data_IF_030500874742
#
_entry.id   IF_030500874742
#
_cell.length_a   1.000
_cell.length_b   1.000
_cell.length_c   1.000
_cell.angle_alpha   90.00
_cell.angle_beta   90.00
_cell.angle_gamma   90.00
#
_symmetry.space_group_name_H-M   'P 1'
#
loop_
_entity.id
_entity.type
_entity.pdbx_description
1 polymer ?
#
# COMPACT_ATOMS: atom_id res chain seq x y z
N UNK A 1 7.01 24.36 -11.20
CA UNK A 1 6.47 23.67 -10.20
C UNK A 1 5.41 23.25 -9.96
N UNK A 2 4.84 22.02 -10.10
CA UNK A 2 3.11 21.26 -9.83
C UNK A 2 2.65 20.86 -8.45
N UNK A 3 1.96 21.25 -8.09
CA UNK A 3 1.45 20.62 -6.97
C UNK A 3 0.47 19.38 -7.07
N UNK A 4 0.43 18.28 -6.70
CA UNK A 4 -0.52 17.36 -6.32
C UNK A 4 -1.35 16.97 -5.37
N UNK A 5 -2.62 17.26 -5.53
CA UNK A 5 -2.97 16.47 -4.03
C UNK A 5 -4.00 15.45 -3.92
N UNK A 6 -3.72 14.13 -3.04
CA UNK A 6 -4.58 13.23 -3.67
C UNK A 6 -5.80 12.71 -2.18
N UNK A 7 -6.38 12.22 -2.11
CA UNK A 7 -6.97 11.75 -0.99
C UNK A 7 -6.59 10.59 -0.49
N UNK A 8 -5.77 9.89 -1.50
CA UNK A 8 -4.65 8.19 -1.09
C UNK A 8 -4.02 8.56 -0.08
N UNK A 9 -2.71 7.68 -0.30
CA UNK A 9 -1.28 7.29 0.78
C UNK A 9 -0.30 7.34 -0.17
N UNK A 10 -0.73 7.45 -1.74
CA UNK A 10 0.72 7.87 -2.43
C UNK A 10 0.81 6.77 -2.74
N UNK A 11 -0.09 5.53 -3.22
CA UNK A 11 0.14 4.54 -4.18
C UNK A 11 -0.71 4.82 -5.09
N UNK A 12 -0.27 4.28 -6.54
CA UNK A 12 -1.08 4.25 -7.78
C UNK A 12 -0.38 3.39 -9.06
N UNK A 13 -2.25 3.11 -9.57
CA UNK A 13 -1.87 2.08 -10.51
C UNK A 13 -1.18 3.34 -12.08
N UNK A 14 -0.01 2.47 -12.49
CA UNK A 14 0.51 3.33 -13.54
C UNK A 14 0.23 2.33 -14.79
N UNK A 15 0.55 3.38 -15.96
CA UNK A 15 1.02 2.28 -17.35
C UNK A 15 2.67 2.76 -17.43
N UNK A 16 3.21 1.66 -17.59
CA UNK A 16 5.04 1.84 -17.94
C UNK A 16 5.20 2.93 -18.78
N UNK A 17 4.51 2.86 -20.14
CA UNK A 17 5.04 3.56 -21.49
C UNK A 17 4.81 5.24 -20.90
N UNK A 18 3.50 5.41 -20.58
CA UNK A 18 2.89 6.34 -20.20
C UNK A 18 4.08 7.80 -18.43
N UNK A 19 4.65 6.31 -17.61
CA UNK A 19 5.02 6.44 -16.76
C UNK A 19 6.67 6.83 -16.78
N UNK A 20 7.23 6.26 -18.16
CA UNK A 20 8.42 6.74 -18.72
C UNK A 20 8.83 7.78 -19.50
N UNK A 21 7.32 8.12 -19.87
CA UNK A 21 7.59 9.74 -20.91
C UNK A 21 7.34 10.70 -19.87
N UNK A 22 6.79 10.34 -18.98
CA UNK A 22 5.95 11.46 -18.02
C UNK A 22 7.73 11.92 -17.32
N UNK A 23 8.54 10.76 -16.55
CA UNK A 23 10.00 10.89 -15.87
C UNK A 23 10.38 12.15 -17.34
N UNK A 24 10.61 11.68 -18.24
CA UNK A 24 11.58 12.01 -19.12
C UNK A 24 10.97 13.78 -19.46
N UNK A 25 9.99 13.99 -19.63
CA UNK A 25 9.52 15.35 -19.54
C UNK A 25 9.45 16.05 -18.75
N UNK A 26 9.41 15.65 -17.19
CA UNK A 26 9.49 15.94 -15.60
C UNK A 26 10.72 16.29 -15.63
N UNK A 27 12.13 15.32 -16.35
CA UNK A 27 13.55 15.43 -15.82
C UNK A 27 13.94 16.73 -17.18
N UNK A 28 14.03 16.33 -18.36
CA UNK A 28 14.26 17.38 -19.24
C UNK A 28 13.80 19.02 -19.08
N UNK A 29 12.52 18.93 -18.77
CA UNK A 29 11.80 20.40 -18.25
C UNK A 29 12.30 20.72 -16.89
N UNK A 30 13.10 19.91 -16.34
CA UNK A 30 13.32 20.77 -14.94
C UNK A 30 11.97 20.78 -14.05
N UNK A 31 11.27 19.92 -14.29
CA UNK A 31 9.83 20.38 -13.20
C UNK A 31 9.43 18.98 -12.38
N UNK A 32 9.70 19.62 -11.22
CA UNK A 32 9.70 19.09 -10.40
C UNK A 32 7.94 18.85 -9.59
N UNK A 33 7.71 17.83 -9.21
CA UNK A 33 6.27 17.54 -8.42
C UNK A 33 6.44 17.14 -6.83
N UNK A 34 5.24 17.84 -6.63
CA UNK A 34 5.21 18.01 -4.53
C UNK A 34 3.82 17.27 -4.54
N UNK A 35 3.91 15.96 -3.90
CA UNK A 35 2.33 15.21 -3.90
C UNK A 35 2.07 15.21 -2.39
N UNK A 36 1.14 16.04 -2.29
CA UNK A 36 0.32 16.22 -1.19
C UNK A 36 -0.43 14.61 -0.50
N UNK A 37 -0.44 14.32 0.41
CA UNK A 37 -1.22 12.58 0.47
C UNK A 37 -1.78 13.14 1.83
N UNK A 38 -3.80 12.89 2.02
CA UNK A 38 -4.49 13.38 2.63
C UNK A 38 -4.55 11.91 3.63
N UNK A 39 -4.36 10.43 2.73
CA UNK A 39 -4.29 9.48 3.61
C UNK A 39 -3.25 9.13 4.77
N UNK A 40 -3.70 8.24 5.26
CA UNK A 40 -2.55 7.78 6.31
C UNK A 40 -1.33 7.37 5.68
N UNK A 41 -0.22 7.34 6.38
CA UNK A 41 1.36 7.44 5.68
C UNK A 41 1.53 5.74 6.09
N UNK A 42 1.27 5.26 4.66
CA UNK A 42 1.87 3.71 4.52
C UNK A 42 2.85 3.26 5.74
N UNK A 43 3.38 1.97 5.98
CA UNK A 43 4.69 1.68 6.17
C UNK A 43 5.55 0.88 5.38
N UNK A 44 5.19 1.29 4.20
CA UNK A 44 5.86 0.98 2.93
C UNK A 44 6.63 2.12 2.47
N UNK A 45 7.35 1.74 1.63
CA UNK A 45 8.43 3.34 1.07
C UNK A 45 7.04 4.21 0.06
N UNK A 46 6.94 5.08 0.05
CA UNK A 46 6.17 6.21 -0.94
C UNK A 46 6.33 7.24 -1.40
N UNK A 47 6.31 8.04 -2.86
CA UNK A 47 5.24 7.72 -3.69
C UNK A 47 5.00 6.01 -4.39
N UNK A 48 4.50 5.32 -4.16
CA UNK A 48 4.87 3.87 -4.84
C UNK A 48 3.90 3.56 -6.60
N UNK A 49 4.61 3.46 -7.62
CA UNK A 49 3.91 3.06 -9.01
C UNK A 49 3.69 1.86 -8.96
N UNK A 50 2.70 1.31 -8.76
CA UNK A 50 2.33 -0.02 -9.53
C UNK A 50 2.43 -0.42 -10.82
N UNK A 51 3.18 -0.39 -11.69
CA UNK A 51 2.93 -0.70 -13.56
C UNK A 51 2.34 -1.77 -13.15
N UNK A 52 1.03 -1.43 -14.74
CA UNK A 52 0.80 -2.50 -15.40
C UNK A 52 0.71 -2.20 -16.72
N UNK A 53 0.06 -2.80 -17.59
CA UNK A 53 0.37 -3.60 -18.90
C UNK A 53 1.80 -3.65 -19.45
N UNK A 54 2.14 -5.02 -19.47
CA UNK A 54 2.72 -5.86 -19.93
C UNK A 54 2.91 -5.82 -21.36
N UNK A 55 3.51 -5.28 -21.88
CA UNK A 55 4.05 -5.50 -23.44
C UNK A 55 4.14 -6.96 -24.19
N UNK A 56 3.92 -7.92 -23.48
CA UNK A 56 4.79 -9.13 -23.50
C UNK A 56 3.60 -10.17 -23.32
N UNK A 57 2.89 -10.89 -24.00
CA UNK A 57 2.16 -12.05 -23.38
C UNK A 57 2.44 -13.21 -22.31
N UNK A 58 4.21 -13.28 -22.08
CA UNK A 58 4.21 -14.35 -22.05
C UNK A 58 5.50 -14.44 -20.63
N UNK A 59 5.48 -13.39 -19.80
CA UNK A 59 6.18 -13.47 -18.73
C UNK A 59 5.81 -13.36 -17.40
N UNK A 60 4.96 -14.57 -17.15
CA UNK A 60 4.50 -14.45 -15.84
C UNK A 60 5.25 -14.37 -14.59
N UNK A 61 6.51 -14.59 -15.10
CA UNK A 61 7.43 -14.52 -13.74
C UNK A 61 7.95 -13.71 -13.31
N UNK A 62 7.62 -12.21 -13.60
CA UNK A 62 8.49 -11.49 -13.15
C UNK A 62 7.08 -10.56 -12.28
N UNK A 63 7.41 -10.67 -10.95
CA UNK A 63 5.89 -10.36 -10.35
C UNK A 63 5.58 -8.81 -10.54
N UNK A 64 4.60 -8.46 -10.00
CA UNK A 64 4.11 -6.63 -10.17
C UNK A 64 5.49 -5.59 -10.14
N UNK A 65 5.54 -4.89 -10.82
CA UNK A 65 6.57 -3.84 -11.35
C UNK A 65 6.25 -3.03 -10.53
N UNK A 66 7.30 -2.53 -9.51
CA UNK A 66 7.10 -1.46 -8.60
C UNK A 66 8.08 -0.26 -9.30
N UNK A 67 7.99 1.02 -9.04
CA UNK A 67 8.51 1.95 -9.37
C UNK A 67 8.74 3.27 -8.18
N UNK A 68 9.92 3.59 -7.66
CA UNK A 68 10.02 5.20 -6.41
C UNK A 68 10.19 6.19 -7.00
N UNK A 69 9.69 7.24 -7.81
CA UNK A 69 9.94 8.14 -8.48
C UNK A 69 10.61 9.30 -7.73
N UNK A 70 11.90 9.53 -8.27
CA UNK A 70 12.95 9.78 -7.39
C UNK A 70 12.53 11.79 -7.73
N UNK A 71 11.70 11.75 -8.76
CA UNK A 71 11.78 13.19 -9.50
C UNK A 71 10.48 14.25 -8.57
N UNK A 72 9.76 13.14 -8.04
CA UNK A 72 8.67 13.28 -6.78
C UNK A 72 8.69 13.71 -5.52
N UNK A 73 8.85 14.92 -5.12
CA UNK A 73 8.69 15.41 -3.36
C UNK A 73 7.21 14.62 -3.38
N UNK A 74 7.19 14.44 -1.94
CA UNK A 74 5.95 13.82 -0.68
C UNK A 74 6.03 14.18 0.49
N UNK A 75 4.59 14.64 0.85
CA UNK A 75 4.18 14.94 2.12
C UNK A 75 2.70 14.58 2.49
N UNK A 76 2.83 14.26 4.01
CA UNK A 76 1.68 13.37 4.02
C UNK A 76 0.71 14.28 5.01
N UNK A 77 -0.76 15.15 4.58
CA UNK A 77 -1.59 16.03 5.53
C UNK A 77 -1.37 15.37 6.69
N UNK A 78 -1.26 16.49 8.07
CA UNK A 78 -1.92 15.53 9.49
C UNK A 78 -2.51 17.00 10.12
N UNK A 79 -3.72 16.65 10.35
CA UNK A 79 -5.21 17.54 11.44
C UNK A 79 -4.55 17.22 12.95
N UNK A 80 -4.74 18.52 13.13
CA UNK A 80 -4.16 18.64 14.66
C UNK A 80 -5.25 17.68 15.36
N UNK A 81 -6.65 17.84 14.75
CA UNK A 81 -7.89 16.99 15.34
C UNK A 81 -7.88 15.20 15.01
N UNK A 82 -6.73 15.19 14.33
CA UNK A 82 -6.74 13.28 14.22
C UNK A 82 -5.94 12.61 15.29
N UNK A 83 -5.33 13.27 16.45
CA UNK A 83 -4.65 12.62 17.18
C UNK A 83 -5.26 11.66 17.75
N UNK A 84 -6.49 11.30 18.21
CA UNK A 84 -7.22 10.11 18.38
C UNK A 84 -6.59 8.84 18.01
N UNK A 85 -6.98 9.12 16.10
CA UNK A 85 -7.27 7.48 15.62
C UNK A 85 -6.44 7.54 14.50
N UNK A 86 -4.43 7.70 14.81
CA UNK A 86 -3.82 7.12 14.45
C UNK A 86 -2.67 6.36 14.23
N UNK A 87 -3.43 5.01 14.54
CA UNK A 87 -3.44 3.77 14.97
C UNK A 87 -3.67 3.27 13.26
N UNK A 88 -2.50 3.20 13.11
CA UNK A 88 -2.19 1.70 11.68
C UNK A 88 -3.28 0.75 11.88
N UNK A 89 -4.41 0.72 11.38
CA UNK A 89 -5.53 -0.29 11.03
C UNK A 89 -5.18 -1.10 10.06
N UNK A 90 -4.54 -2.38 10.20
CA UNK A 90 -4.13 -3.38 9.09
C UNK A 90 -5.81 -4.12 8.84
N UNK A 91 -5.75 -4.19 7.28
CA UNK A 91 -6.89 -4.26 6.23
C UNK A 91 -7.28 -5.52 6.59
N UNK A 92 -6.04 -6.39 6.69
CA UNK A 92 -6.15 -7.92 7.10
C UNK A 92 -7.05 -8.44 8.50
N UNK A 93 -7.83 -8.75 8.62
CA UNK A 93 -8.69 -9.25 10.22
C UNK A 93 -7.68 -10.89 10.08
N UNK A 94 -7.13 -10.96 10.97
CA UNK A 94 -6.09 -12.72 11.47
C UNK A 94 -7.18 -13.32 12.27
N UNK A 95 -7.89 -14.27 11.43
CA UNK A 95 -9.17 -14.88 12.01
C UNK A 95 -8.17 -15.38 13.34
N UNK A 96 -9.24 -15.20 14.64
CA UNK A 96 -9.05 -15.47 16.15
C UNK A 96 -8.71 -17.10 16.22
N UNK A 97 -7.68 -17.63 16.64
CA UNK A 97 -6.94 -19.31 16.94
C UNK A 97 -8.51 -19.41 17.62
N UNK A 98 -9.41 -20.22 17.48
CA UNK A 98 -9.81 -21.54 18.05
C UNK A 98 -9.24 -22.12 18.90
N UNK A 99 -9.62 -22.09 20.67
CA UNK A 99 -8.45 -22.81 21.14
C UNK A 99 -9.87 -23.92 21.70
N UNK A 100 -9.08 -25.28 20.65
CA UNK A 100 -9.75 -26.86 20.87
C UNK A 100 -9.97 -27.14 22.41
N UNK A 101 -11.12 -26.57 23.27
CA UNK A 101 -11.20 -27.36 23.96
C UNK A 101 -11.55 -28.74 24.14
N UNK A 102 -10.36 -29.30 24.95
CA UNK A 102 -10.34 -31.58 24.66
C UNK A 102 -11.56 -31.64 25.37
N UNK A 103 -12.77 -32.72 25.42
CA UNK A 103 -13.26 -33.01 26.21
C UNK A 103 -13.00 -34.59 26.75
N UNK A 104 -12.73 -34.64 27.77
CA UNK A 104 -11.65 -35.25 28.74
C UNK A 104 -13.29 -36.01 29.63
N UNK A 105 -13.70 -37.17 29.00
CA UNK A 105 -14.67 -37.79 29.56
C UNK A 105 -13.81 -39.15 30.45
N UNK A 106 -13.80 -39.02 31.08
CA UNK A 106 -13.45 -39.97 32.57
C UNK A 106 -14.65 -41.08 32.57
N UNK A 107 -14.12 -42.20 32.54
CA UNK A 107 -15.19 -43.16 32.66
C UNK A 107 -15.46 -43.32 33.96
N UNK A 108 -16.33 -43.89 34.58
CA UNK A 108 -16.26 -44.53 35.81
C UNK A 108 -17.63 -44.82 36.13
N UNK A 109 -17.95 -46.49 36.12
CA UNK A 109 -19.26 -47.35 36.32
C UNK A 109 -19.50 -46.63 37.74
N UNK A 110 -19.85 -47.14 38.59
CA UNK A 110 -20.84 -47.98 39.86
C UNK A 110 -22.17 -48.47 39.20
N UNK A 111 -22.01 -49.86 39.85
CA UNK A 111 -23.14 -51.12 39.61
C UNK A 111 -24.03 -50.86 41.06
N UNK A 112 -25.23 -51.41 40.98
CA UNK A 112 -26.09 -51.63 42.40
C UNK A 112 -27.18 -50.72 42.19
#
# INVERSE_FOLDING_TARGET
>A
MSVVITPGVGVFQVDRLLMILTKQRMIDNGIGVDLVCMGEQPLHAVPLFKLHNRTTPGDSRVGDDYNLPHWINHSFYTSKSQNSCSSFTPRIKLAGRKLHAEKFQSSKEHSK
#
